data_IF_724138605525
#
_entry.id   IF_724138605525
#
_cell.length_a   1.000
_cell.length_b   1.000
_cell.length_c   1.000
_cell.angle_alpha   90.00
_cell.angle_beta   90.00
_cell.angle_gamma   90.00
#
_symmetry.space_group_name_H-M   'P 1'
#
loop_
_entity.id
_entity.type
_entity.pdbx_description
1 polymer ?
#
# COMPACT_ATOMS: atom_id res chain seq x y z
N UNK A 1 -7.97 -15.71 15.51
CA UNK A 1 -7.04 -14.42 15.40
C UNK A 1 -7.88 -13.30 14.62
N UNK A 2 -7.19 -12.05 14.68
CA UNK A 2 -7.65 -10.91 13.72
C UNK A 2 -7.04 -10.42 12.53
N UNK A 3 -6.96 -10.55 11.01
CA UNK A 3 -6.86 -10.27 10.07
C UNK A 3 -6.13 -8.45 9.95
N UNK A 4 -5.16 -8.48 9.42
CA UNK A 4 -4.38 -7.30 9.75
C UNK A 4 -4.48 -6.11 8.12
N UNK A 5 -4.37 -4.88 8.11
CA UNK A 5 -4.54 -4.54 6.99
C UNK A 5 -3.46 -3.50 6.08
N UNK A 6 -2.54 -3.35 5.52
CA UNK A 6 -2.32 -2.20 4.83
C UNK A 6 -3.22 -1.16 4.18
N UNK A 7 -3.48 -0.05 4.64
CA UNK A 7 -4.30 0.96 4.00
C UNK A 7 -3.41 2.04 3.33
N UNK A 8 -3.70 1.73 1.98
CA UNK A 8 -2.66 3.10 1.02
C UNK A 8 -3.00 4.01 0.70
N UNK A 9 -3.77 5.12 1.11
CA UNK A 9 -4.41 6.49 0.25
C UNK A 9 -3.18 7.13 -0.48
N UNK A 10 -3.23 7.76 -2.04
CA UNK A 10 -2.68 8.36 -2.58
C UNK A 10 -3.54 9.57 -2.96
N UNK A 11 -2.50 10.71 -2.55
CA UNK A 11 -3.29 12.10 -2.59
C UNK A 11 -2.85 12.97 -3.85
N UNK A 12 -1.57 11.88 -4.42
CA UNK A 12 -0.85 12.50 -5.23
C UNK A 12 -0.17 11.70 -6.19
N UNK A 13 -0.09 11.30 -7.71
CA UNK A 13 0.75 10.98 -8.38
C UNK A 13 1.86 11.65 -8.84
N UNK A 14 2.60 12.36 -8.61
CA UNK A 14 3.57 13.34 -9.57
C UNK A 14 4.26 12.43 -10.71
N UNK A 15 4.29 11.10 -10.60
CA UNK A 15 5.46 10.66 -11.31
C UNK A 15 4.94 9.08 -11.59
N UNK A 16 4.12 8.84 -12.41
CA UNK A 16 2.88 7.98 -12.57
C UNK A 16 3.96 6.48 -13.01
N UNK A 17 4.79 6.91 -14.07
CA UNK A 17 5.99 5.96 -14.75
C UNK A 17 7.01 5.26 -13.69
N UNK A 18 7.30 6.00 -12.60
CA UNK A 18 8.50 5.99 -11.45
C UNK A 18 7.22 4.88 -10.67
N UNK A 19 5.69 5.67 -9.97
CA UNK A 19 5.25 4.35 -9.31
C UNK A 19 4.87 2.99 -10.05
N UNK A 20 4.46 3.25 -11.60
CA UNK A 20 4.79 1.98 -11.73
C UNK A 20 5.68 0.76 -11.78
N UNK A 21 6.95 1.38 -12.05
CA UNK A 21 8.19 0.44 -11.59
C UNK A 21 8.26 0.25 -10.25
N UNK A 22 8.18 1.19 -9.07
CA UNK A 22 7.77 0.61 -8.00
C UNK A 22 6.70 -0.39 -7.02
N UNK A 23 5.60 -0.20 -8.37
CA UNK A 23 4.31 -1.23 -8.33
C UNK A 23 4.97 -2.71 -8.84
N UNK A 24 5.92 -2.62 -9.62
CA UNK A 24 6.35 -4.06 -9.96
C UNK A 24 6.76 -4.78 -8.85
N UNK A 25 7.76 -3.92 -8.28
CA UNK A 25 8.49 -5.08 -6.57
C UNK A 25 7.73 -5.05 -5.90
N UNK A 26 6.62 -3.60 -5.66
CA UNK A 26 6.15 -3.64 -4.19
C UNK A 26 4.78 -4.71 -4.05
N UNK A 27 4.23 -5.17 -4.76
CA UNK A 27 3.16 -6.41 -5.16
C UNK A 27 3.88 -7.79 -4.95
N UNK A 28 5.09 -7.94 -5.55
CA UNK A 28 5.73 -9.19 -5.20
C UNK A 28 6.16 -9.09 -3.96
N UNK A 29 6.80 -7.53 -3.43
CA UNK A 29 7.24 -7.61 -1.87
C UNK A 29 6.39 -7.80 -0.75
N UNK A 30 4.82 -7.01 -0.95
CA UNK A 30 3.90 -7.85 -0.24
C UNK A 30 3.70 -8.81 -0.23
N UNK A 31 3.49 -10.00 -1.07
CA UNK A 31 2.68 -10.72 -1.69
C UNK A 31 3.77 -12.09 -0.66
N UNK A 32 4.72 -11.57 -1.16
CA UNK A 32 6.20 -12.60 -0.18
C UNK A 32 6.37 -12.16 1.49
N UNK A 33 5.15 -11.50 1.77
CA UNK A 33 5.56 -10.95 3.28
C UNK A 33 4.26 -11.75 3.79
N UNK A 34 3.18 -11.81 3.13
CA UNK A 34 1.96 -12.77 3.17
C UNK A 34 0.97 -12.00 3.13
N UNK A 35 1.32 -10.88 2.63
CA UNK A 35 -0.01 -9.82 1.67
C UNK A 35 -0.80 -10.58 0.91
N UNK A 36 -1.94 -9.83 0.91
CA UNK A 36 -2.95 -9.77 -0.20
C UNK A 36 -3.70 -8.59 -0.62
N UNK A 37 -3.60 -8.36 -1.48
CA UNK A 37 -4.05 -6.96 -2.65
C UNK A 37 -5.37 -7.43 -2.84
N UNK A 38 -6.46 -6.64 -1.73
CA UNK A 38 -7.33 -6.76 -1.87
C UNK A 38 -8.24 -5.30 -3.01
N UNK A 39 -7.39 -4.44 -3.12
CA UNK A 39 -8.18 -3.37 -3.73
C UNK A 39 -7.10 -3.03 -3.85
N UNK A 40 -6.81 -1.96 -5.69
CA UNK A 40 -5.88 -1.45 -5.53
C UNK A 40 -6.23 -0.54 -7.44
N UNK A 41 -7.12 0.07 -6.68
CA UNK A 41 -8.20 1.38 -8.06
C UNK A 41 -8.40 3.01 -7.25
N UNK A 42 -8.80 3.70 -7.91
CA UNK A 42 -9.71 4.53 -7.79
C UNK A 42 -10.79 4.88 -7.54
N UNK A 43 -11.18 5.70 -6.45
CA UNK A 43 -12.75 5.34 -5.98
C UNK A 43 -13.86 5.31 -7.26
N UNK A 44 -14.87 4.76 -7.25
CA UNK A 44 -16.31 4.47 -7.98
C UNK A 44 -16.64 6.33 -7.74
N UNK A 45 -16.46 6.70 -6.61
CA UNK A 45 -17.20 7.89 -6.02
C UNK A 45 -16.61 8.40 -4.97
N UNK A 46 -16.30 9.82 -4.64
CA UNK A 46 -15.61 10.30 -3.39
C UNK A 46 -16.66 11.33 -2.40
N UNK A 47 -16.96 11.26 -0.96
CA UNK A 47 -17.58 11.96 -0.86
C UNK A 47 -16.38 13.01 0.79
N UNK A 48 -17.22 14.08 0.37
CA UNK A 48 -16.55 14.62 1.96
C UNK A 48 -14.82 15.04 1.11
N UNK A 49 -13.87 14.88 2.18
CA UNK A 49 -12.37 15.19 1.90
C UNK A 49 -11.85 13.98 1.30
N UNK A 50 -12.82 12.60 0.50
CA UNK A 50 -11.82 12.10 -0.53
C UNK A 50 -11.47 12.32 -1.38
N UNK A 51 -10.35 12.11 -1.89
CA UNK A 51 -9.67 12.34 -2.80
C UNK A 51 -9.91 11.33 -3.97
N UNK A 52 -10.02 11.47 -4.93
CA UNK A 52 -9.85 10.67 -6.32
C UNK A 52 -8.68 10.42 -6.84
N UNK A 53 -7.98 9.67 -6.12
CA UNK A 53 -6.75 8.97 -6.63
C UNK A 53 -6.62 7.23 -6.00
N UNK A 54 -5.69 6.64 -6.62
CA UNK A 54 -5.38 5.20 -6.44
C UNK A 54 -5.35 4.82 -4.59
N UNK A 55 -6.43 3.93 -4.09
CA UNK A 55 -6.55 3.23 -2.48
C UNK A 55 -6.09 1.75 -2.84
N UNK A 56 -4.87 1.38 -2.52
CA UNK A 56 -4.53 -0.13 -2.15
C UNK A 56 -4.82 -0.30 -0.58
N UNK A 57 -5.21 -1.37 -0.85
CA UNK A 57 -5.63 -2.24 0.67
C UNK A 57 -5.37 -3.70 0.29
N UNK A 58 -4.70 -4.17 1.62
CA UNK A 58 -3.70 -5.46 1.64
C UNK A 58 -3.72 -5.80 3.13
N UNK A 59 -4.37 -7.02 3.01
CA UNK A 59 -4.62 -8.41 3.73
C UNK A 59 -3.35 -9.24 4.25
N UNK A 60 -3.38 -8.93 5.67
CA UNK A 60 -1.77 -10.08 6.06
C UNK A 60 -3.12 -10.95 7.30
N UNK A 61 -2.34 -12.08 7.71
CA UNK A 61 -3.40 -12.75 8.58
C UNK A 61 -3.22 -12.49 9.71
N UNK A 62 -2.25 -11.62 10.28
CA UNK A 62 -1.87 -10.99 11.72
C UNK A 62 -1.43 -9.64 11.64
N UNK A 63 -1.92 -8.98 12.88
CA UNK A 63 -1.15 -7.85 12.67
C UNK A 63 0.45 -7.85 12.75
N UNK A 64 1.34 -8.64 13.30
CA UNK A 64 2.24 -8.70 13.17
C UNK A 64 3.20 -8.98 11.69
N UNK A 65 2.27 -9.81 10.90
CA UNK A 65 3.09 -9.63 9.67
C UNK A 65 2.61 -8.99 9.01
N UNK A 66 1.45 -7.79 9.03
CA UNK A 66 1.17 -6.66 8.41
C UNK A 66 2.45 -5.58 9.36
N UNK A 67 2.64 -5.40 9.96
CA UNK A 67 3.92 -4.64 10.72
C UNK A 67 5.06 -4.83 10.25
N UNK A 68 5.23 -6.08 9.59
CA UNK A 68 7.01 -6.59 9.43
C UNK A 68 6.51 -6.21 7.55
N UNK A 69 5.67 -6.55 7.14
CA UNK A 69 6.06 -6.32 5.60
C UNK A 69 6.51 -5.19 4.72
N UNK A 70 6.74 -3.38 5.89
CA UNK A 70 7.03 -2.72 5.25
C UNK A 70 8.48 -2.47 5.55
N UNK A 71 9.47 -3.37 6.58
CA UNK A 71 10.28 -3.27 6.83
C UNK A 71 11.45 -3.86 5.61
N UNK A 72 10.83 -5.22 5.69
CA UNK A 72 11.69 -6.17 4.66
C UNK A 72 12.46 -5.64 3.61
N UNK A 73 13.47 -6.23 3.47
CA UNK A 73 14.57 -5.74 2.70
C UNK A 73 13.85 -6.00 1.49
N UNK A 74 12.84 -6.84 0.32
CA UNK A 74 12.22 -6.36 -0.14
C UNK A 74 11.40 -5.12 -0.77
N UNK A 75 10.52 -4.92 0.11
CA UNK A 75 10.12 -3.52 -0.19
C UNK A 75 10.75 -2.31 0.15
N UNK A 76 11.70 -2.21 0.47
CA UNK A 76 13.06 -1.20 1.04
C UNK A 76 13.31 -1.29 -0.78
N UNK A 77 13.58 -2.50 -0.90
CA UNK A 77 14.37 -1.51 -2.29
C UNK A 77 12.89 -1.24 -3.20
N UNK A 78 11.71 -1.67 -3.32
CA UNK A 78 10.63 -0.97 -3.93
C UNK A 78 10.63 0.65 -3.52
N UNK A 79 10.94 0.64 -2.62
CA UNK A 79 11.05 2.88 -1.73
C UNK A 79 11.79 2.97 -2.22
N UNK A 80 13.37 2.42 -2.90
CA UNK A 80 14.63 3.06 -3.63
C UNK A 80 13.73 3.50 -4.55
N UNK A 81 13.01 2.46 -5.91
CA UNK A 81 12.62 2.83 -6.67
C UNK A 81 11.73 4.02 -6.91
N UNK A 82 10.61 3.93 -5.46
CA UNK A 82 9.70 5.31 -5.42
C UNK A 82 10.45 6.54 -5.29
N UNK A 83 11.61 6.96 -4.66
CA UNK A 83 12.51 7.62 -4.46
C UNK A 83 11.26 8.69 -3.31
N UNK A 84 11.59 10.19 -3.53
CA UNK A 84 11.06 11.02 -2.65
C UNK A 84 10.48 12.06 -3.87
N UNK A 85 9.36 12.31 -3.36
CA UNK A 85 8.60 13.39 -4.47
C UNK A 85 8.00 13.44 -5.43
N UNK A 86 7.53 12.01 -5.62
CA UNK A 86 7.24 11.16 -6.69
C UNK A 86 5.66 10.87 -6.29
N UNK A 87 5.42 10.79 -5.10
CA UNK A 87 3.75 10.52 -4.83
C UNK A 87 3.22 11.66 -3.47
N UNK A 88 2.18 11.13 -3.00
CA UNK A 88 1.98 12.02 -1.71
C UNK A 88 1.02 11.11 -1.63
N UNK A 89 1.06 10.45 -0.23
CA UNK A 89 0.08 9.54 0.37
C UNK A 89 0.33 9.33 1.83
N UNK A 90 -0.68 8.26 2.28
CA UNK A 90 -0.75 8.10 4.12
C UNK A 90 -1.03 6.46 3.74
N UNK A 91 0.16 5.96 4.94
CA UNK A 91 -0.38 4.19 5.06
C UNK A 91 -0.41 3.92 6.51
N UNK A 92 -1.00 3.26 6.58
CA UNK A 92 -1.68 2.90 8.09
C UNK A 92 -1.92 1.53 8.02
N UNK A 93 -1.65 1.12 9.29
CA UNK A 93 -1.64 -0.43 9.32
C UNK A 93 -2.75 -0.75 10.66
N UNK A 94 -3.73 -1.23 10.08
CA UNK A 94 -4.91 -1.31 11.31
C UNK A 94 -5.04 -2.70 11.41
N UNK A 95 -5.73 -3.15 12.65
CA UNK A 95 -6.41 -4.58 13.01
C UNK A 95 -7.80 -4.72 12.54
N UNK A 96 -8.07 -5.75 12.19
CA UNK A 96 -9.54 -6.09 11.85
C UNK A 96 -10.14 -6.23 12.87
N UNK A 97 -11.59 -6.31 12.92
CA UNK A 97 -12.28 -6.80 13.64
C UNK A 97 -12.37 -8.09 13.67
N UNK A 98 -12.72 -8.54 14.89
CA UNK A 98 -12.65 -10.26 15.17
C UNK A 98 -13.78 -10.43 15.32
#
# INVERSE_FOLDING_TARGET
MPKAYLVVTYRSLKNRDVWRAYSKLAGPAMAAAGGRVLIGNKPAKTYEAGFNEIVVLIEFDSLDKALAAYDTPAYKEALKVLGTGNVERDMRVLEGVA
#
